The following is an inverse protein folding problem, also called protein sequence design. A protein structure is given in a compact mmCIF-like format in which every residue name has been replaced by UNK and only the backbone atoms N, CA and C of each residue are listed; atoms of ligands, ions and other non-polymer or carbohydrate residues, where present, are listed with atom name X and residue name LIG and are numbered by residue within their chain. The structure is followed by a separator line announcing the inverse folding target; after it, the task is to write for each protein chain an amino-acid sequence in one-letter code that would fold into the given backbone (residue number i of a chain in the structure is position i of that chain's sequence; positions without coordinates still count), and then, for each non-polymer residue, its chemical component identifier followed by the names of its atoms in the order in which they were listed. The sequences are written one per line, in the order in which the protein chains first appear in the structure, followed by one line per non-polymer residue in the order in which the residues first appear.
data_IF_117713850371
#
_entry.id   IF_117713850371
#
_cell.length_a   1.000
_cell.length_b   1.000
_cell.length_c   1.000
_cell.angle_alpha   90.00
_cell.angle_beta   90.00
_cell.angle_gamma   90.00
#
_symmetry.space_group_name_H-M   'P 1'
#
loop_
_entity.id
_entity.type
_entity.pdbx_description
1 polymer ?
#
# COMPACT_ATOMS: atom_id res chain seq x y z
N UNK A 1 3.66 -11.38 1.78
CA UNK A 1 4.27 -12.17 2.72
C UNK A 1 6.02 -12.78 2.15
N UNK A 2 6.07 -12.39 0.87
CA UNK A 2 7.76 -13.32 0.21
C UNK A 2 8.22 -11.73 0.45
N UNK A 3 8.00 -10.67 0.68
CA UNK A 3 8.79 -9.78 1.23
C UNK A 3 9.67 -9.62 2.32
N UNK A 4 8.32 -10.12 3.29
CA UNK A 4 9.12 -10.38 4.53
C UNK A 4 9.78 -11.47 5.24
N UNK A 5 9.28 -12.69 4.18
CA UNK A 5 10.51 -13.83 4.15
C UNK A 5 11.98 -13.77 4.00
N UNK A 6 11.56 -13.08 2.50
CA UNK A 6 13.15 -12.84 2.25
C UNK A 6 13.77 -11.39 2.96
N UNK A 7 13.13 -10.39 3.67
CA UNK A 7 13.44 -9.95 4.80
C UNK A 7 14.17 -10.62 6.31
N UNK A 8 14.20 -11.65 6.04
CA UNK A 8 14.46 -12.38 7.31
C UNK A 8 13.42 -12.23 8.78
N UNK A 9 12.51 -12.16 8.15
CA UNK A 9 11.10 -11.93 8.91
C UNK A 9 10.66 -13.48 9.70
N UNK A 10 10.67 -14.12 10.41
CA UNK A 10 10.49 -15.55 11.02
C UNK A 10 9.12 -15.93 10.42
N UNK A 11 8.76 -17.07 10.08
CA UNK A 11 7.33 -17.34 9.46
C UNK A 11 6.14 -17.34 10.54
N UNK A 12 6.31 -17.61 11.98
CA UNK A 12 5.28 -17.20 13.20
C UNK A 12 5.17 -16.01 13.42
N UNK A 13 6.03 -14.70 12.84
CA UNK A 13 6.05 -13.71 12.82
C UNK A 13 5.25 -12.99 11.87
N UNK A 14 5.40 -14.05 10.69
CA UNK A 14 4.65 -13.13 9.57
C UNK A 14 3.04 -12.80 9.70
N UNK A 15 2.88 -11.02 8.77
CA UNK A 15 1.73 -10.95 8.90
C UNK A 15 0.64 -11.66 7.58
N UNK A 16 -0.33 -11.27 8.35
CA UNK A 16 -1.50 -12.60 7.65
C UNK A 16 -1.88 -11.54 6.44
N UNK A 17 -2.25 -12.32 4.93
CA UNK A 17 -2.67 -11.51 4.31
C UNK A 17 -3.72 -10.99 3.98
N UNK A 18 -4.55 -11.26 5.09
CA UNK A 18 -5.91 -10.74 5.12
C UNK A 18 -5.91 -9.03 6.13
N UNK A 19 -4.87 -8.92 6.79
CA UNK A 19 -4.48 -8.12 7.89
C UNK A 19 -3.57 -7.41 6.54
N UNK A 20 -2.94 -7.23 5.92
CA UNK A 20 -2.70 -6.44 4.69
C UNK A 20 -3.80 -6.01 3.73
N UNK A 21 -4.36 -6.31 3.40
CA UNK A 21 -5.36 -6.35 2.86
C UNK A 21 -6.35 -5.11 3.22
N UNK A 22 -6.56 -5.48 4.56
CA UNK A 22 -7.65 -4.71 5.10
C UNK A 22 -6.87 -3.25 5.69
N UNK A 23 -5.40 -3.53 6.22
CA UNK A 23 -4.80 -2.41 6.36
C UNK A 23 -5.18 -1.60 4.89
N UNK A 24 -4.51 -2.14 4.16
CA UNK A 24 -4.54 -1.59 2.90
C UNK A 24 -5.84 -0.88 1.87
N UNK A 25 -6.83 -1.23 2.43
CA UNK A 25 -7.61 -0.94 1.90
C UNK A 25 -8.39 0.31 2.91
N UNK A 26 -8.00 0.81 3.78
CA UNK A 26 -8.00 1.26 4.84
C UNK A 26 -7.54 2.82 4.64
N UNK A 27 -5.93 2.68 4.24
CA UNK A 27 -5.32 3.63 3.88
C UNK A 27 -5.65 4.36 2.15
N UNK A 28 -6.21 3.66 1.63
CA UNK A 28 -6.56 3.44 0.44
C UNK A 28 -7.94 4.41 0.21
N UNK A 29 -8.64 4.18 1.40
CA UNK A 29 -9.83 4.58 1.64
C UNK A 29 -9.98 6.56 1.96
N UNK A 30 -9.06 6.42 2.51
CA UNK A 30 -8.18 7.77 3.87
C UNK A 30 -8.02 8.91 2.49
N UNK A 31 -6.94 8.28 1.72
CA UNK A 31 -6.53 9.03 0.41
C UNK A 31 -7.45 8.97 -0.51
N UNK A 32 -8.25 7.99 -0.89
CA UNK A 32 -9.53 8.63 -1.77
C UNK A 32 -10.03 9.43 -1.65
N UNK A 33 -11.03 9.42 -0.49
CA UNK A 33 -11.70 10.41 0.23
C UNK A 33 -11.32 11.95 0.19
N UNK A 34 -9.93 12.28 0.84
CA UNK A 34 -9.20 12.92 1.02
C UNK A 34 -9.16 13.74 -0.83
N UNK A 35 -8.54 12.93 -1.66
CA UNK A 35 -8.46 13.32 -2.84
C UNK A 35 -9.76 13.36 -4.53
N UNK A 36 -10.86 13.51 -3.57
CA UNK A 36 -11.75 13.02 -4.09
C UNK A 36 -12.45 12.36 -5.61
N UNK A 37 -11.03 11.11 -5.18
CA UNK A 37 -11.70 9.95 -5.83
C UNK A 37 -12.59 9.17 -5.89
N UNK A 38 -12.93 8.08 -6.98
CA UNK A 38 -13.71 6.98 -6.86
C UNK A 38 -13.22 5.76 -5.88
N UNK A 39 -13.87 6.12 -4.68
CA UNK A 39 -13.58 5.16 -3.51
C UNK A 39 -13.68 3.56 -3.67
N UNK A 40 -14.84 4.12 -4.58
CA UNK A 40 -14.73 1.82 -4.90
C UNK A 40 -14.26 1.32 -5.95
N UNK A 41 -14.10 2.17 -6.64
CA UNK A 41 -12.92 2.17 -7.55
C UNK A 41 -11.39 1.49 -7.07
N UNK A 42 -11.36 2.76 -6.33
CA UNK A 42 -10.21 2.71 -5.64
C UNK A 42 -9.88 1.97 -4.37
N UNK A 43 -10.95 0.93 -4.16
CA UNK A 43 -10.76 -0.10 -2.69
C UNK A 43 -11.16 -1.58 -4.23
N UNK A 44 -11.48 -1.35 -5.38
CA UNK A 44 -11.93 -2.57 -6.19
C UNK A 44 -10.20 -2.68 -6.67
N UNK A 45 -9.35 -1.55 -6.80
CA UNK A 45 -7.84 -1.90 -7.58
C UNK A 45 -6.63 -2.39 -6.30
N UNK A 46 -7.03 -1.74 -4.99
CA UNK A 46 -6.39 -2.04 -3.87
C UNK A 46 -6.80 -3.73 -3.25
N UNK A 47 -7.78 -4.19 -3.57
CA UNK A 47 -8.22 -5.58 -3.55
C UNK A 47 -7.82 -6.52 -5.09
N UNK A 48 -7.76 -5.79 -5.76
CA UNK A 48 -7.50 -6.57 -7.05
C UNK A 48 -5.89 -6.78 -7.27
N UNK A 49 -5.21 -5.97 -6.75
CA UNK A 49 -3.87 -6.12 -6.27
C UNK A 49 -3.43 -7.62 -5.70
N UNK A 50 -3.99 -7.65 -4.50
CA UNK A 50 -3.74 -9.38 -3.95
C UNK A 50 -4.39 -9.97 -4.38
N UNK A 51 -5.73 -9.86 -4.30
CA UNK A 51 -6.79 -11.13 -4.87
C UNK A 51 -6.81 -11.61 -6.64
N UNK A 52 -6.02 -11.02 -7.24
CA UNK A 52 -6.44 -11.10 -8.56
C UNK A 52 -6.22 -12.72 -8.92
N UNK A 53 -7.02 -13.39 -10.37
CA UNK A 53 -6.66 -14.70 -10.68
C UNK A 53 -8.35 -15.21 -10.30
N UNK A 54 -9.21 -14.54 -9.38
CA UNK A 54 -10.14 -15.07 -9.27
C UNK A 54 -11.85 -14.89 -9.75
N UNK A 55 -11.38 -13.74 -10.49
CA UNK A 55 -12.65 -13.39 -11.67
C UNK A 55 -12.39 -12.63 -12.81
N UNK A 56 -12.24 -12.03 -13.79
CA UNK A 56 -12.26 -11.46 -15.14
C UNK A 56 -12.18 -9.75 -14.51
N UNK A 57 -13.27 -9.36 -13.97
CA UNK A 57 -13.32 -8.34 -12.97
C UNK A 57 -12.17 -7.51 -12.37
N UNK A 58 -11.52 -9.00 -11.48
CA UNK A 58 -10.78 -8.24 -10.51
C UNK A 58 -9.07 -8.29 -11.74
N UNK A 59 -9.33 -9.07 -12.28
CA UNK A 59 -7.83 -8.93 -13.67
C UNK A 59 -7.55 -7.91 -14.61
N UNK A 60 -8.74 -7.46 -14.61
CA UNK A 60 -8.94 -6.03 -15.69
C UNK A 60 -8.56 -4.79 -14.54
N UNK A 61 -9.01 -5.07 -12.89
CA UNK A 61 -8.56 -3.89 -12.32
C UNK A 61 -7.13 -4.16 -11.54
N UNK A 62 -6.39 -5.49 -11.18
CA UNK A 62 -5.55 -5.69 -11.43
C UNK A 62 -4.20 -5.38 -12.28
N UNK A 63 -4.79 -4.88 -13.28
CA UNK A 63 -3.47 -5.07 -14.36
C UNK A 63 -3.86 -3.32 -14.76
N UNK A 64 -5.39 -2.47 -14.26
CA UNK A 64 -5.41 -0.96 -14.49
C UNK A 64 -4.28 -0.48 -13.01
N UNK A 65 -4.55 -1.17 -11.94
CA UNK A 65 -3.36 -1.47 -10.93
C UNK A 65 -1.84 -1.27 -11.26
N UNK A 66 -1.53 -2.23 -11.93
CA UNK A 66 -0.17 -2.72 -12.43
C UNK A 66 0.54 -1.14 -13.47
N UNK A 67 -0.02 -1.10 -14.09
CA UNK A 67 -0.37 -0.47 -15.30
C UNK A 67 -0.47 1.54 -14.61
N UNK A 68 -0.68 1.81 -13.11
CA UNK A 68 -0.73 2.86 -12.81
C UNK A 68 -1.58 3.57 -13.37
N UNK A 69 -3.32 3.31 -14.55
CA UNK A 69 -3.28 4.10 -15.65
C UNK A 69 -4.45 5.35 -15.20
N UNK A 70 -4.72 5.05 -14.22
CA UNK A 70 -6.11 6.15 -13.74
C UNK A 70 -5.08 6.63 -12.09
N UNK A 71 -5.87 7.73 -11.86
CA UNK A 71 -5.91 8.63 -10.42
C UNK A 71 -6.03 7.23 -9.31
N UNK A 72 -6.81 6.49 -9.41
CA UNK A 72 -7.74 6.05 -8.42
C UNK A 72 -6.20 4.66 -8.46
N UNK A 73 -5.86 4.37 -9.10
CA UNK A 73 -4.72 2.91 -9.29
C UNK A 73 -3.62 3.31 -9.03
N UNK A 74 -3.39 4.87 -8.69
CA UNK A 74 -2.08 5.61 -8.19
C UNK A 74 -2.34 5.91 -6.82
N UNK A 75 -3.04 5.78 -6.53
CA UNK A 75 -3.30 5.87 -4.89
C UNK A 75 -3.83 4.88 -4.15
N UNK A 76 -4.06 3.47 -4.97
CA UNK A 76 -4.25 2.37 -4.37
C UNK A 76 -3.04 1.61 -4.13
N UNK A 77 -2.08 2.30 -5.06
CA UNK A 77 -0.50 1.90 -5.10
C UNK A 77 0.04 2.88 -4.26
N UNK A 78 -0.31 4.03 -3.68
CA UNK A 78 0.68 4.74 -2.65
C UNK A 78 -0.23 3.86 -1.38
N UNK A 79 -1.21 3.52 -1.33
CA UNK A 79 -1.70 2.83 -0.15
C UNK A 79 -1.28 1.26 0.08
N UNK A 80 -0.74 0.63 -0.66
CA UNK A 80 -0.26 -0.60 -0.94
C UNK A 80 1.24 -0.61 -0.02
N UNK A 81 2.12 0.41 -0.68
CA UNK A 81 3.19 0.60 -0.50
C UNK A 81 3.15 1.59 0.91
N UNK A 82 2.12 2.12 1.50
CA UNK A 82 1.88 2.60 2.72
C UNK A 82 2.24 1.46 4.22
N UNK A 83 0.62 0.30 3.33
CA UNK A 83 0.72 -0.52 4.44
C UNK A 83 1.62 -1.63 4.89
N UNK A 84 2.88 -1.71 3.37
CA UNK A 84 4.10 -1.86 4.10
C UNK A 84 4.78 -1.32 4.62
N UNK A 85 4.95 0.15 4.75
CA UNK A 85 5.71 0.72 5.59
C UNK A 85 5.16 0.74 7.04
N UNK A 86 3.88 0.54 7.06
CA UNK A 86 3.23 0.64 8.70
C UNK A 86 3.95 -0.82 8.85
N UNK A 87 3.95 -1.60 8.41
CA UNK A 87 3.95 -2.96 8.96
C UNK A 87 5.64 -3.46 9.44
N UNK A 88 6.24 -2.53 8.49
CA UNK A 88 8.20 -2.92 8.69
C UNK A 88 8.44 -1.78 9.91
N UNK A 89 7.36 -0.75 10.33
CA UNK A 89 7.54 0.08 11.49
C UNK A 89 7.15 -1.34 12.72
N UNK A 90 6.12 -1.89 12.75
CA UNK A 90 6.08 -3.30 13.37
C UNK A 90 6.81 -3.82 13.80
N UNK A 91 7.90 -4.48 12.19
CA UNK A 91 8.43 -5.34 12.69
C UNK A 91 9.45 -4.49 13.29
N UNK A 92 10.38 -3.58 13.06
CA UNK A 92 11.53 -2.56 13.68
C UNK A 92 11.06 -2.58 15.31
N UNK A 93 10.51 -2.38 15.20
CA UNK A 93 9.53 -2.32 17.04
C UNK A 93 10.05 -3.75 17.32
N UNK A 94 9.67 -4.70 17.00
CA UNK A 94 9.95 -6.20 17.66
C UNK A 94 11.26 -6.25 17.32
N UNK A 95 12.40 -5.62 16.85
CA UNK A 95 13.81 -5.88 16.93
C UNK A 95 14.01 -6.35 15.67
N UNK A 96 13.04 -7.09 14.80
CA UNK A 96 13.47 -7.30 13.62
C UNK A 96 14.41 -6.58 12.35
N UNK A 97 15.21 -6.71 11.58
CA UNK A 97 16.26 -6.03 10.81
C UNK A 97 15.40 -5.58 9.99
N UNK A 98 14.36 -4.80 9.30
CA UNK A 98 12.88 -5.05 7.96
C UNK A 98 13.83 -3.21 7.30
N UNK A 99 15.13 -2.88 8.04
CA UNK A 99 14.62 -1.39 7.40
C UNK A 99 15.35 -0.82 5.82
N UNK A 100 16.24 -1.97 5.38
CA UNK A 100 16.08 -1.65 4.02
C UNK A 100 14.56 -1.89 3.21
N UNK A 101 14.00 -2.64 3.97
CA UNK A 101 12.08 -2.72 3.33
C UNK A 101 11.63 -1.16 3.43
N UNK A 102 11.81 -1.30 4.53
CA UNK A 102 11.10 0.30 5.00
C UNK A 102 11.20 1.46 4.40
N UNK A 103 12.92 1.62 3.94
CA UNK A 103 13.44 2.45 2.53
C UNK A 103 12.59 2.23 1.50
N UNK A 104 12.70 1.28 0.88
CA UNK A 104 12.47 1.05 -0.64
C UNK A 104 11.07 1.56 -0.46
N UNK A 105 10.04 1.18 0.53
CA UNK A 105 8.58 1.24 0.34
C UNK A 105 8.37 2.37 0.56
N UNK A 106 8.94 3.31 1.85
CA UNK A 106 9.06 4.99 1.65
C UNK A 106 9.55 5.55 0.39
N UNK A 107 11.10 5.03 -0.21
CA UNK A 107 10.64 5.77 -1.72
C UNK A 107 9.96 5.25 -3.15
N UNK A 108 9.16 4.41 -2.96
CA UNK A 108 7.83 3.91 -3.74
C UNK A 108 6.69 4.78 -3.53
N UNK A 109 6.28 4.76 -2.39
CA UNK A 109 5.16 5.35 -2.00
C UNK A 109 5.42 7.41 -2.30
N UNK A 110 6.92 7.62 -1.70
CA UNK A 110 6.79 9.16 -2.74
C UNK A 110 6.81 9.32 -3.70
N UNK A 111 7.27 8.87 -4.66
CA UNK A 111 7.48 7.93 -6.33
C UNK A 111 5.95 8.42 -7.06
N UNK A 112 5.24 7.50 -6.32
CA UNK A 112 3.83 7.53 -6.75
C UNK A 112 2.88 8.82 -6.45
N UNK A 113 3.43 9.57 -5.03
CA UNK A 113 3.20 10.43 -4.88
C UNK A 113 3.16 11.53 -5.88
N UNK A 114 4.50 11.92 -6.00
CA UNK A 114 5.16 13.22 -6.77
C UNK A 114 4.35 12.90 -7.92
N UNK A 115 4.18 11.62 -8.84
CA UNK A 115 3.41 11.58 -9.88
C UNK A 115 1.88 12.72 -9.80
N UNK A 116 1.01 12.29 -8.85
CA UNK A 116 -0.33 12.66 -8.66
C UNK A 116 -0.44 14.20 -8.92
N UNK A 117 0.71 15.20 -8.33
CA UNK A 117 0.57 16.70 -8.53
C UNK A 117 -0.11 17.48 -7.45
N UNK A 118 -0.43 16.84 -6.67
CA UNK A 118 -1.58 17.11 -5.06
C UNK A 118 -0.62 17.64 -3.98
N UNK A 119 -0.66 18.80 -3.74
CA UNK A 119 -0.24 19.00 -2.45
C UNK A 119 -0.48 18.25 -0.98
N UNK A 120 -2.13 17.79 -1.16
CA UNK A 120 -2.72 17.17 -0.37
C UNK A 120 -2.37 15.91 -0.09
N UNK A 121 -1.47 15.19 -1.17
CA UNK A 121 -1.47 14.02 -1.33
C UNK A 121 0.04 13.76 -0.36
N UNK A 122 0.95 14.79 -0.79
CA UNK A 122 2.04 14.57 0.10
C UNK A 122 2.12 15.22 1.76
N UNK A 123 1.25 16.02 1.89
CA UNK A 123 0.85 15.96 3.02
C UNK A 123 0.31 14.45 3.66
N UNK A 124 -0.89 14.23 3.49
CA UNK A 124 -1.16 12.76 3.57
C UNK A 124 -0.37 11.47 3.50
N UNK A 125 0.79 11.68 2.51
CA UNK A 125 1.92 10.32 2.79
C UNK A 125 2.66 10.88 4.22
N UNK A 126 3.04 12.08 3.97
CA UNK A 126 3.90 12.52 5.39
C UNK A 126 3.51 12.40 6.58
N UNK A 127 2.07 12.61 6.81
CA UNK A 127 1.25 11.75 8.04
C UNK A 127 1.63 10.29 8.24
N UNK A 128 0.91 9.65 7.60
CA UNK A 128 1.29 8.17 7.13
C UNK A 128 2.46 7.28 7.16
N UNK A 129 3.51 8.52 6.67
CA UNK A 129 4.92 8.11 7.46
C UNK A 129 5.64 8.54 8.65
N UNK A 130 4.79 9.56 9.40
CA UNK A 130 4.98 9.64 10.60
C UNK A 130 4.32 9.48 11.60
N UNK A 131 3.21 9.16 11.16
CA UNK A 131 2.30 8.09 12.45
C UNK A 131 3.17 7.22 12.89
N UNK A 132 3.21 6.82 14.31
CA UNK A 132 3.52 5.41 14.78
C UNK A 132 2.12 4.81 15.12
N UNK A 133 2.02 4.06 14.79
CA UNK A 133 0.73 3.31 14.72
C UNK A 133 1.11 2.46 16.10
#
# INVERSE_FOLDING_TARGET
NRVWLGGGVPPPLLEALSAHVVEEALIALRLAEALGCDVGKTLLLALAHELGGTSQSLERARREFKEAASLEARVARIAHELAIVAQAKRYLRMGLDVRRILEEHVSKALDEAAAVKKDVLAQLVHEALSSNP
#
